data_IF_089078472665
#
_entry.id   IF_089078472665
#
_cell.length_a   1.000
_cell.length_b   1.000
_cell.length_c   1.000
_cell.angle_alpha   90.00
_cell.angle_beta   90.00
_cell.angle_gamma   90.00
#
_symmetry.space_group_name_H-M   'P 1'
#
loop_
_entity.id
_entity.type
_entity.pdbx_description
1 polymer ?
#
# COMPACT_ATOMS: atom_id res chain seq x y z
N UNK A 1 -12.42 -31.40 -11.55
CA UNK A 1 -11.55 -30.19 -11.85
C UNK A 1 -10.23 -30.85 -12.63
N UNK A 2 -10.18 -32.02 -12.90
CA UNK A 2 -8.97 -32.73 -13.69
C UNK A 2 -9.56 -32.67 -15.30
N UNK A 3 -10.60 -33.11 -15.49
CA UNK A 3 -11.10 -32.69 -17.35
C UNK A 3 -11.10 -31.29 -17.58
N UNK A 4 -11.20 -30.27 -17.11
CA UNK A 4 -11.03 -29.39 -17.22
C UNK A 4 -9.73 -28.38 -17.75
N UNK A 5 -8.78 -29.04 -16.99
CA UNK A 5 -7.31 -28.77 -17.26
C UNK A 5 -6.43 -29.46 -17.97
N UNK A 6 -7.31 -30.75 -18.85
CA UNK A 6 -6.96 -31.34 -20.22
C UNK A 6 -7.46 -30.58 -20.76
N UNK A 7 -8.58 -29.96 -21.37
CA UNK A 7 -9.30 -29.26 -22.50
C UNK A 7 -8.29 -28.09 -22.66
N UNK A 8 -7.77 -27.24 -21.58
CA UNK A 8 -6.26 -26.01 -21.75
C UNK A 8 -5.48 -26.34 -22.61
N UNK A 9 -4.79 -27.87 -22.06
CA UNK A 9 -3.54 -28.15 -22.70
C UNK A 9 -3.90 -28.46 -24.08
N UNK A 10 -5.15 -28.79 -24.68
CA UNK A 10 -5.33 -29.37 -26.32
C UNK A 10 -5.27 -28.21 -27.02
N UNK A 11 -5.48 -26.72 -26.38
CA UNK A 11 -5.42 -25.35 -27.54
C UNK A 11 -4.03 -25.17 -27.47
N UNK A 12 -2.68 -25.77 -26.58
CA UNK A 12 -1.46 -25.68 -26.73
C UNK A 12 -0.88 -26.56 -27.43
N UNK A 13 -1.34 -27.66 -28.21
CA UNK A 13 -1.27 -28.75 -28.54
C UNK A 13 -0.50 -28.40 -30.10
N UNK A 14 -1.47 -27.40 -30.91
CA UNK A 14 -1.44 -26.84 -32.25
C UNK A 14 -0.07 -26.01 -32.30
N UNK A 15 -0.10 -24.91 -31.82
CA UNK A 15 1.26 -23.52 -31.09
C UNK A 15 2.53 -24.83 -31.07
N UNK A 16 2.50 -25.58 -30.46
CA UNK A 16 3.54 -26.71 -29.91
C UNK A 16 4.28 -27.31 -31.12
N UNK A 17 3.15 -28.11 -31.81
CA UNK A 17 3.60 -28.50 -32.77
C UNK A 17 4.26 -27.90 -33.77
N UNK A 18 3.82 -26.60 -34.00
CA UNK A 18 4.75 -26.27 -35.25
C UNK A 18 5.65 -25.63 -34.49
N UNK A 19 6.04 -24.93 -33.49
CA UNK A 19 7.23 -24.84 -33.10
C UNK A 19 8.26 -26.11 -33.22
N UNK A 20 7.73 -27.16 -33.28
CA UNK A 20 8.66 -28.55 -33.03
C UNK A 20 8.51 -28.91 -34.34
N UNK A 21 7.58 -28.66 -35.42
CA UNK A 21 8.29 -28.61 -37.06
C UNK A 21 8.93 -27.66 -37.35
N UNK A 22 8.93 -26.32 -37.10
CA UNK A 22 10.27 -25.45 -37.40
C UNK A 22 11.48 -25.64 -36.89
N UNK A 23 11.52 -26.31 -35.22
CA UNK A 23 12.91 -26.70 -35.45
C UNK A 23 13.15 -27.98 -36.32
N UNK A 24 12.86 -28.77 -36.47
CA UNK A 24 13.25 -29.99 -37.55
C UNK A 24 13.53 -29.89 -38.52
N UNK A 25 12.72 -28.36 -39.54
CA UNK A 25 12.96 -28.34 -40.58
C UNK A 25 14.64 -27.45 -40.47
N UNK A 26 14.69 -26.50 -39.49
CA UNK A 26 16.36 -26.13 -39.67
C UNK A 26 17.03 -27.26 -39.00
N UNK A 27 17.13 -27.90 -38.06
CA UNK A 27 17.65 -29.40 -38.30
C UNK A 27 18.06 -30.00 -39.73
N UNK A 28 16.96 -30.66 -40.49
CA UNK A 28 17.07 -30.69 -41.58
C UNK A 28 18.21 -29.88 -43.01
N UNK A 29 17.86 -28.82 -42.24
CA UNK A 29 18.68 -27.57 -42.92
C UNK A 29 20.02 -27.76 -43.11
N UNK A 30 20.51 -27.93 -41.84
CA UNK A 30 21.61 -28.12 -41.12
C UNK A 30 22.19 -29.36 -41.55
N UNK A 31 21.66 -30.65 -41.47
CA UNK A 31 21.71 -31.75 -42.34
C UNK A 31 22.00 -31.99 -43.91
N UNK A 32 21.38 -30.97 -44.23
CA UNK A 32 21.72 -31.01 -45.89
C UNK A 32 22.80 -30.09 -46.23
N UNK A 33 23.84 -29.38 -45.46
CA UNK A 33 25.07 -28.88 -45.38
C UNK A 33 26.19 -29.78 -45.10
N UNK A 34 25.58 -30.38 -43.51
CA UNK A 34 26.66 -31.70 -43.56
C UNK A 34 27.14 -32.74 -44.48
N UNK A 35 26.12 -33.11 -44.96
CA UNK A 35 25.49 -34.18 -46.40
C UNK A 35 26.22 -33.39 -47.18
N UNK A 36 26.66 -32.41 -47.69
CA UNK A 36 27.63 -31.31 -48.76
C UNK A 36 29.00 -31.53 -48.46
N UNK A 37 29.13 -31.35 -47.49
CA UNK A 37 30.31 -31.14 -46.65
C UNK A 37 31.02 -32.75 -46.83
N UNK A 38 29.99 -33.73 -46.11
CA UNK A 38 30.37 -35.24 -45.93
C UNK A 38 30.11 -36.31 -46.47
N UNK A 39 30.42 -36.55 -47.74
CA UNK A 39 29.46 -37.50 -48.83
C UNK A 39 29.32 -38.66 -47.54
N UNK A 40 27.87 -39.49 -47.81
CA UNK A 40 27.98 -40.40 -47.33
C UNK A 40 27.49 -40.92 -45.75
N UNK A 41 27.65 -39.43 -45.15
CA UNK A 41 27.31 -39.53 -43.42
C UNK A 41 25.78 -39.71 -43.42
N UNK A 42 24.94 -39.37 -44.24
CA UNK A 42 23.45 -39.79 -44.30
C UNK A 42 22.71 -40.71 -44.62
N UNK A 43 21.59 -41.42 -44.16
CA UNK A 43 20.93 -42.60 -45.12
C UNK A 43 20.20 -42.15 -46.60
N UNK A 44 20.11 -42.62 -47.20
CA UNK A 44 19.16 -42.74 -48.10
C UNK A 44 17.45 -41.89 -48.37
N UNK A 45 16.44 -42.37 -46.66
CA UNK A 45 15.92 -42.17 -46.19
C UNK A 45 15.98 -40.79 -45.94
N UNK A 46 17.04 -40.32 -45.45
CA UNK A 46 17.51 -38.85 -44.88
C UNK A 46 17.35 -37.93 -46.28
N UNK A 47 17.64 -38.25 -47.30
CA UNK A 47 17.55 -37.89 -48.65
C UNK A 47 16.23 -36.95 -48.95
N UNK A 48 15.11 -37.97 -48.65
CA UNK A 48 14.08 -37.07 -49.22
C UNK A 48 13.23 -36.34 -47.72
N UNK A 49 13.75 -36.15 -46.62
CA UNK A 49 13.23 -35.33 -45.83
C UNK A 49 14.22 -34.05 -46.31
N UNK A 50 15.11 -34.21 -46.34
CA UNK A 50 15.94 -33.24 -46.53
C UNK A 50 16.18 -32.68 -48.27
N UNK A 51 15.21 -32.80 -48.63
CA UNK A 51 14.81 -32.00 -50.09
C UNK A 51 15.70 -32.52 -51.24
N UNK A 52 16.27 -33.54 -51.13
CA UNK A 52 18.13 -34.13 -51.80
C UNK A 52 17.76 -33.91 -53.32
N UNK A 53 16.27 -34.04 -53.56
CA UNK A 53 16.12 -33.76 -55.36
C UNK A 53 16.39 -32.37 -55.84
N UNK A 54 16.41 -31.44 -55.25
CA UNK A 54 16.83 -30.00 -55.27
C UNK A 54 18.19 -29.63 -55.35
N UNK A 55 18.49 -28.54 -56.23
CA UNK A 55 20.26 -28.09 -55.84
C UNK A 55 20.15 -27.46 -54.44
N UNK A 56 21.54 -27.69 -53.93
CA UNK A 56 22.02 -27.19 -52.48
C UNK A 56 21.56 -25.91 -51.95
N UNK A 57 21.39 -24.80 -52.76
CA UNK A 57 21.31 -23.54 -52.31
C UNK A 57 19.79 -23.73 -52.15
N UNK A 58 19.31 -23.83 -53.14
CA UNK A 58 17.36 -23.93 -52.91
C UNK A 58 16.96 -24.38 -51.81
N UNK A 59 17.77 -25.94 -51.61
CA UNK A 59 17.05 -26.68 -50.46
C UNK A 59 17.06 -25.92 -48.90
N UNK A 60 18.49 -25.46 -48.96
CA UNK A 60 19.05 -24.74 -47.62
C UNK A 60 17.85 -23.53 -47.75
N UNK A 61 18.00 -22.92 -48.66
CA UNK A 61 17.29 -21.61 -48.36
C UNK A 61 16.21 -21.88 -48.25
N UNK A 62 14.93 -23.10 -48.69
CA UNK A 62 13.59 -23.59 -48.57
C UNK A 62 13.29 -24.27 -47.15
N UNK A 63 14.32 -24.63 -46.75
CA UNK A 63 14.52 -25.55 -45.35
C UNK A 63 14.25 -24.30 -44.42
N UNK A 64 14.99 -23.57 -44.33
CA UNK A 64 15.25 -22.33 -43.16
C UNK A 64 14.66 -21.37 -43.38
N UNK A 65 14.02 -20.98 -44.46
CA UNK A 65 12.90 -19.98 -44.44
C UNK A 65 11.55 -20.71 -43.95
N UNK A 66 11.05 -21.75 -44.04
CA UNK A 66 9.91 -22.30 -43.65
C UNK A 66 10.36 -22.45 -42.39
N UNK A 67 11.27 -23.10 -41.93
CA UNK A 67 11.47 -23.24 -40.58
C UNK A 67 11.39 -22.56 -39.66
N UNK A 68 12.36 -20.89 -39.87
CA UNK A 68 12.10 -20.02 -39.24
C UNK A 68 10.43 -19.42 -39.28
N UNK A 69 10.03 -19.32 -40.61
CA UNK A 69 8.38 -19.06 -40.51
C UNK A 69 7.35 -19.85 -39.60
N UNK A 70 7.35 -21.10 -39.66
CA UNK A 70 6.81 -22.11 -38.78
C UNK A 70 7.21 -22.27 -37.40
N UNK A 71 8.29 -21.13 -36.73
CA UNK A 71 9.01 -21.03 -35.45
C UNK A 71 8.47 -19.87 -35.21
N UNK A 72 8.76 -19.04 -35.76
CA UNK A 72 7.71 -17.22 -35.34
C UNK A 72 6.73 -17.36 -35.75
N UNK A 73 6.09 -18.14 -36.32
CA UNK A 73 4.74 -17.87 -35.99
C UNK A 73 3.81 -19.02 -35.09
N UNK A 74 4.63 -20.42 -34.81
CA UNK A 74 3.72 -20.83 -33.06
C UNK A 74 4.79 -20.42 -31.94
N UNK A 75 5.50 -19.14 -31.98
CA UNK A 75 6.28 -18.50 -31.27
C UNK A 75 4.94 -17.04 -30.86
N UNK A 76 4.58 -16.55 -32.25
CA UNK A 76 3.65 -15.42 -31.78
C UNK A 76 2.14 -15.99 -31.40
N UNK A 77 1.56 -17.45 -31.75
CA UNK A 77 0.62 -18.13 -31.50
C UNK A 77 0.93 -18.22 -29.68
N UNK A 78 1.45 -18.33 -29.39
CA UNK A 78 1.91 -19.17 -28.04
C UNK A 78 2.04 -17.77 -27.10
N UNK A 79 2.21 -16.38 -27.50
CA UNK A 79 2.28 -15.43 -27.22
C UNK A 79 1.03 -14.31 -26.84
N UNK A 80 0.12 -14.97 -27.59
CA UNK A 80 -1.22 -14.79 -27.48
C UNK A 80 -2.02 -15.39 -26.98
N UNK A 81 -1.70 -16.74 -26.55
CA UNK A 81 -2.23 -17.74 -25.69
C UNK A 81 -2.43 -17.42 -24.04
N UNK A 82 -1.93 -16.70 -23.76
CA UNK A 82 -1.68 -16.55 -22.37
C UNK A 82 -2.88 -15.45 -22.09
N UNK A 83 -3.96 -15.89 -22.18
CA UNK A 83 -5.36 -15.70 -21.63
C UNK A 83 -6.12 -16.82 -20.87
N UNK A 84 -5.75 -15.56 -19.57
CA UNK A 84 -6.40 -16.28 -18.10
C UNK A 84 -8.06 -16.30 -18.23
N UNK A 85 -8.72 -16.84 -18.30
CA UNK A 85 -10.19 -16.69 -18.35
C UNK A 85 -10.58 -16.88 -16.83
N UNK A 86 -10.90 -15.61 -16.31
CA UNK A 86 -11.38 -15.24 -15.22
C UNK A 86 -12.68 -16.37 -15.06
N UNK A 87 -12.90 -17.01 -14.17
CA UNK A 87 -13.63 -18.30 -13.62
C UNK A 87 -15.14 -18.09 -13.91
N UNK A 88 -15.50 -15.68 -13.18
CA UNK A 88 -16.49 -15.86 -12.13
C UNK A 88 -17.14 -15.02 -13.58
N UNK A 89 -17.66 -15.32 -14.52
CA UNK A 89 -19.20 -14.42 -15.42
C UNK A 89 -20.30 -15.77 -15.40
N UNK A 90 -21.45 -15.72 -15.09
CA UNK A 90 -22.20 -16.91 -14.94
C UNK A 90 -23.31 -16.38 -15.85
N UNK A 91 -22.89 -15.58 -17.08
CA UNK A 91 -23.91 -15.18 -17.68
C UNK A 91 -23.52 -15.52 -19.32
N UNK A 92 -23.09 -16.00 -19.93
CA UNK A 92 -22.21 -16.18 -20.98
C UNK A 92 -22.33 -15.35 -22.50
N UNK A 93 -22.55 -13.92 -22.35
CA UNK A 93 -23.06 -13.13 -23.44
C UNK A 93 -21.92 -12.14 -23.76
N UNK A 94 -21.30 -11.88 -22.88
CA UNK A 94 -20.30 -10.43 -22.96
C UNK A 94 -19.02 -10.80 -22.60
N UNK A 95 -18.13 -11.06 -24.10
CA UNK A 95 -16.55 -11.07 -24.19
C UNK A 95 -15.71 -9.44 -23.74
N UNK A 96 -15.60 -9.48 -22.85
CA UNK A 96 -15.33 -7.77 -22.18
C UNK A 96 -13.66 -8.27 -22.15
N UNK A 97 -13.20 -7.49 -23.12
CA UNK A 97 -11.62 -7.41 -22.90
C UNK A 97 -11.20 -6.60 -22.22
N UNK A 98 -10.80 -6.61 -20.92
CA UNK A 98 -10.43 -5.86 -20.03
C UNK A 98 -8.79 -6.47 -19.81
N UNK A 99 -8.31 -5.38 -20.08
CA UNK A 99 -6.39 -5.07 -19.86
C UNK A 99 -6.57 -4.80 -18.29
N UNK A 100 -6.82 -5.79 -17.32
CA UNK A 100 -6.19 -5.66 -15.90
C UNK A 100 -4.89 -5.41 -16.05
N UNK A 101 -4.64 -4.06 -16.34
CA UNK A 101 -2.89 -3.89 -15.58
C UNK A 101 -2.79 -5.08 -14.86
N UNK A 102 -1.84 -6.28 -15.03
CA UNK A 102 -1.16 -7.37 -14.66
C UNK A 102 -0.83 -6.59 -13.10
N UNK A 103 -1.46 -7.63 -12.16
CA UNK A 103 -1.45 -7.47 -10.47
C UNK A 103 -0.17 -7.02 -10.20
N UNK A 104 -0.52 -5.32 -10.24
CA UNK A 104 0.92 -5.07 -9.79
C UNK A 104 0.77 -4.85 -8.31
N UNK A 105 1.96 -5.18 -7.39
CA UNK A 105 1.89 -4.56 -5.69
C UNK A 105 1.23 -3.31 -5.88
N UNK A 106 0.74 -2.84 -5.48
CA UNK A 106 0.59 -0.86 -5.01
C UNK A 106 1.48 -0.51 -4.17
N UNK A 107 1.61 1.04 -5.37
CA UNK A 107 2.29 1.95 -4.32
C UNK A 107 1.60 2.58 -3.13
N UNK A 108 2.17 2.71 -2.27
CA UNK A 108 1.83 3.32 -0.71
C UNK A 108 2.57 4.32 0.34
N UNK A 109 1.66 5.50 -0.31
CA UNK A 109 2.77 6.62 0.18
C UNK A 109 2.05 6.72 2.18
N UNK A 110 2.76 6.67 2.99
CA UNK A 110 2.51 6.47 4.52
C UNK A 110 2.52 8.00 5.02
N UNK A 111 1.89 8.31 5.91
CA UNK A 111 2.65 9.78 6.65
C UNK A 111 1.99 9.47 7.95
N UNK A 112 3.19 9.14 9.02
CA UNK A 112 2.84 8.37 10.04
C UNK A 112 3.63 8.45 11.52
N UNK A 113 3.50 8.83 12.74
CA UNK A 113 4.80 8.80 13.36
C UNK A 113 5.30 7.85 14.23
N UNK A 114 6.33 8.09 14.30
CA UNK A 114 7.35 6.80 14.99
C UNK A 114 7.11 5.17 15.18
N UNK A 115 6.01 5.85 15.72
CA UNK A 115 5.32 4.29 16.69
C UNK A 115 4.41 3.44 15.59
N UNK A 116 3.53 4.78 14.77
CA UNK A 116 3.11 4.21 13.45
C UNK A 116 3.42 3.16 12.55
N UNK A 117 4.48 3.64 12.17
CA UNK A 117 5.43 3.04 11.18
C UNK A 117 5.25 1.15 11.29
N UNK A 118 6.12 0.96 12.47
CA UNK A 118 5.97 -0.77 12.66
C UNK A 118 4.82 -1.11 12.71
N UNK A 119 3.64 -0.73 12.94
CA UNK A 119 2.38 -0.83 12.31
C UNK A 119 2.37 -1.29 11.15
N UNK A 120 3.05 -0.32 10.01
CA UNK A 120 2.92 -0.78 8.53
C UNK A 120 3.74 -1.82 8.24
N UNK A 121 4.77 -2.17 8.88
CA UNK A 121 5.23 -3.39 8.58
C UNK A 121 5.14 -4.34 7.98
N UNK A 122 4.09 -4.77 8.28
CA UNK A 122 3.05 -5.87 7.20
C UNK A 122 2.65 -5.82 5.97
N UNK A 123 2.78 -4.20 5.49
CA UNK A 123 2.42 -3.60 4.14
C UNK A 123 3.67 -4.23 3.60
N UNK A 124 4.84 -4.23 3.54
CA UNK A 124 6.03 -4.06 3.21
C UNK A 124 6.11 -5.35 2.39
N UNK A 125 5.95 -6.57 2.64
CA UNK A 125 5.16 -8.00 1.65
C UNK A 125 4.63 -7.77 0.67
N UNK A 126 3.50 -7.11 0.41
CA UNK A 126 2.11 -6.36 -0.34
C UNK A 126 2.21 -5.83 -1.04
N UNK A 127 3.36 -5.31 -1.02
CA UNK A 127 3.20 -3.63 -1.72
C UNK A 127 4.40 -3.57 -2.97
N UNK A 128 4.38 -2.88 -3.67
CA UNK A 128 5.40 -2.84 -4.82
C UNK A 128 6.59 -1.81 -4.05
N UNK A 129 6.05 -0.57 -3.91
CA UNK A 129 7.09 0.31 -2.99
C UNK A 129 6.06 1.40 -2.16
N UNK A 130 7.00 1.29 -0.83
CA UNK A 130 6.77 1.84 -0.11
C UNK A 130 7.20 3.52 0.27
N UNK A 131 6.99 4.26 0.34
CA UNK A 131 7.54 5.33 0.63
C UNK A 131 6.96 6.19 1.98
N UNK A 132 8.07 6.46 2.93
CA UNK A 132 7.30 6.57 4.31
C UNK A 132 7.60 8.05 4.59
N UNK A 133 6.73 9.20 4.92
CA UNK A 133 6.99 10.45 5.06
C UNK A 133 7.39 10.49 6.22
N UNK A 134 8.43 11.27 7.29
CA UNK A 134 8.29 11.17 8.44
C UNK A 134 7.88 12.16 9.14
N UNK A 135 7.30 12.61 10.33
CA UNK A 135 7.23 13.67 11.12
C UNK A 135 7.90 15.02 11.07
N UNK A 136 7.78 16.27 10.45
CA UNK A 136 8.14 17.17 10.22
C UNK A 136 9.23 18.00 11.60
N UNK A 137 8.84 17.23 13.03
CA UNK A 137 10.21 17.89 13.83
C UNK A 137 11.01 16.80 14.92
N UNK A 138 10.18 15.63 14.37
CA UNK A 138 11.72 14.71 14.92
C UNK A 138 11.53 13.67 13.53
N UNK A 139 12.42 13.78 12.66
CA UNK A 139 12.73 12.73 11.43
C UNK A 139 13.47 11.97 12.00
N UNK A 140 14.59 12.30 12.77
CA UNK A 140 15.73 11.48 13.24
C UNK A 140 15.32 10.60 14.72
N UNK A 141 14.38 10.84 15.51
CA UNK A 141 13.92 9.79 16.28
C UNK A 141 12.73 9.09 15.41
N UNK A 142 12.26 9.65 14.73
CA UNK A 142 11.05 8.76 13.65
C UNK A 142 12.33 7.57 13.07
N UNK A 143 13.59 7.62 12.30
CA UNK A 143 14.09 6.87 11.75
C UNK A 143 14.74 6.07 12.36
N UNK A 144 15.29 6.01 13.81
CA UNK A 144 15.44 5.41 14.63
C UNK A 144 14.61 4.33 15.39
N UNK A 145 13.39 4.96 15.26
CA UNK A 145 12.48 3.70 15.36
C UNK A 145 12.05 3.21 13.76
N UNK A 146 11.85 3.44 12.62
CA UNK A 146 11.61 2.77 11.91
C UNK A 146 12.97 1.52 11.14
N UNK A 147 14.28 2.19 12.11
CA UNK A 147 15.51 1.04 11.97
C UNK A 147 15.11 -0.05 11.18
N UNK A 148 14.19 -0.93 12.00
CA UNK A 148 14.42 -2.41 11.10
C UNK A 148 13.38 -2.24 9.93
N UNK A 149 13.16 -1.16 9.34
CA UNK A 149 12.20 -1.49 8.06
C UNK A 149 13.44 -1.15 6.82
N UNK A 150 14.05 -0.50 7.12
CA UNK A 150 15.32 -0.15 6.21
C UNK A 150 16.29 -1.16 5.30
N UNK A 151 15.93 -2.42 5.88
CA UNK A 151 16.66 -3.82 5.42
C UNK A 151 15.67 -3.85 4.12
N UNK A 152 14.55 -4.07 3.91
CA UNK A 152 13.64 -3.41 2.94
C UNK A 152 14.21 -2.82 1.06
N UNK A 153 14.42 -3.15 0.25
CA UNK A 153 15.11 -2.57 -0.50
C UNK A 153 13.65 -1.68 -1.61
N UNK A 154 12.25 -2.03 -1.27
CA UNK A 154 11.64 -0.87 -1.66
C UNK A 154 10.81 -0.48 -0.73
N UNK A 155 11.56 0.24 0.39
CA UNK A 155 10.81 0.91 1.61
C UNK A 155 11.74 2.13 1.33
N UNK A 156 11.36 3.25 0.81
CA UNK A 156 11.67 5.12 0.73
C UNK A 156 11.49 5.38 2.44
N UNK A 157 12.71 6.30 3.07
CA UNK A 157 12.04 7.32 4.08
C UNK A 157 12.92 8.42 3.87
N UNK A 158 11.61 9.51 4.02
CA UNK A 158 12.39 10.47 3.57
C UNK A 158 11.50 11.72 4.23
N UNK A 159 12.24 12.66 4.64
CA UNK A 159 11.41 13.67 5.33
C UNK A 159 10.82 14.61 4.38
N UNK A 160 9.64 15.16 4.81
CA UNK A 160 8.61 16.07 3.63
C UNK A 160 9.67 17.18 3.11
N UNK A 161 10.67 18.03 3.77
CA UNK A 161 11.24 18.92 3.22
C UNK A 161 12.49 19.27 4.22
N UNK A 162 13.69 19.53 3.83
CA UNK A 162 14.99 20.12 4.41
C UNK A 162 14.83 20.63 4.80
N UNK A 163 14.07 21.46 4.55
CA UNK A 163 13.88 22.67 5.83
C UNK A 163 13.23 22.86 7.05
N UNK A 164 14.13 23.55 8.36
CA UNK A 164 13.78 23.16 9.53
C UNK A 164 12.18 24.25 9.93
N UNK A 165 11.61 23.82 10.60
CA UNK A 165 10.22 24.69 10.96
C UNK A 165 9.98 24.17 12.17
N UNK A 166 9.61 25.46 12.83
CA UNK A 166 8.68 24.99 14.43
C UNK A 166 6.85 25.04 14.39
N UNK A 167 6.32 24.44 15.22
CA UNK A 167 5.10 23.95 15.56
C UNK A 167 4.75 24.97 16.27
N UNK A 168 3.75 25.12 16.84
CA UNK A 168 2.95 26.05 17.19
C UNK A 168 1.07 25.14 17.44
N UNK A 169 0.93 25.16 19.10
CA UNK A 169 -0.31 24.72 18.54
C UNK A 169 -1.31 25.84 19.49
N UNK A 170 -2.44 26.09 19.36
CA UNK A 170 -3.45 27.04 20.45
C UNK A 170 -4.19 26.10 20.91
N UNK A 171 -4.27 26.01 22.28
CA UNK A 171 -5.70 25.22 22.83
C UNK A 171 -6.74 26.06 22.66
N UNK A 172 -8.05 25.31 23.11
CA UNK A 172 -9.26 25.18 22.80
C UNK A 172 -9.77 26.44 23.96
N UNK A 173 -8.64 26.95 24.96
CA UNK A 173 -9.08 28.09 26.13
C UNK A 173 -8.18 28.97 25.47
N UNK A 174 -7.82 29.18 24.34
CA UNK A 174 -6.61 30.16 23.56
C UNK A 174 -4.94 29.71 24.11
N UNK A 175 -4.54 28.88 24.89
CA UNK A 175 -3.18 28.98 25.37
C UNK A 175 -2.83 28.60 24.33
N UNK A 176 -1.08 29.28 23.51
CA UNK A 176 -0.25 28.62 23.14
C UNK A 176 0.60 27.78 23.45
N UNK A 177 1.24 26.80 23.01
CA UNK A 177 2.09 25.95 23.31
C UNK A 177 2.68 25.65 21.88
N UNK A 178 4.43 25.45 22.25
CA UNK A 178 5.01 24.87 21.17
C UNK A 178 5.30 23.51 21.56
N UNK A 179 4.94 22.93 20.30
CA UNK A 179 4.66 21.71 20.14
C UNK A 179 5.85 20.82 20.44
N UNK A 180 6.86 21.03 20.36
CA UNK A 180 8.82 20.61 20.60
C UNK A 180 8.44 19.97 22.24
N UNK A 181 7.89 21.38 23.66
CA UNK A 181 7.38 20.93 24.47
C UNK A 181 6.09 20.37 24.76
N UNK A 182 5.46 20.09 23.91
CA UNK A 182 4.20 18.58 24.18
C UNK A 182 3.89 18.50 24.91
N UNK A 183 5.23 16.68 24.89
CA UNK A 183 4.78 16.28 26.47
C UNK A 183 5.00 17.05 27.93
N UNK A 184 5.28 18.06 27.93
CA UNK A 184 4.68 18.63 29.14
C UNK A 184 3.90 19.16 29.49
N UNK A 185 3.11 19.53 28.31
CA UNK A 185 1.77 19.95 28.30
C UNK A 185 0.67 18.33 28.61
N UNK A 186 1.11 17.37 27.56
CA UNK A 186 0.52 16.05 27.74
C UNK A 186 0.45 15.99 29.44
N UNK A 187 1.40 15.85 30.41
CA UNK A 187 1.98 15.55 31.36
C UNK A 187 0.91 16.94 32.90
N UNK A 188 0.82 18.08 32.01
CA UNK A 188 0.25 18.67 32.77
C UNK A 188 -1.08 17.91 33.13
N UNK A 189 -1.61 18.06 34.36
CA UNK A 189 -3.25 17.67 34.89
C UNK A 189 -4.03 19.01 34.69
N UNK A 190 -3.71 20.26 34.52
CA UNK A 190 -4.57 21.34 34.39
C UNK A 190 -4.82 21.37 32.84
N UNK A 191 -4.05 20.85 32.08
CA UNK A 191 -4.35 20.55 30.34
C UNK A 191 -4.79 19.42 29.88
N UNK A 192 -4.66 18.47 30.42
CA UNK A 192 -4.99 17.10 30.11
C UNK A 192 -6.84 16.79 29.58
N UNK A 193 -7.87 18.32 30.20
CA UNK A 193 -8.92 18.32 29.94
C UNK A 193 -9.24 19.09 28.14
N UNK A 194 -7.66 19.53 27.70
CA UNK A 194 -7.95 20.32 26.95
C UNK A 194 -7.63 19.95 25.50
N UNK A 195 -8.03 20.41 24.41
CA UNK A 195 -7.72 19.80 22.77
C UNK A 195 -7.20 20.71 22.04
N UNK A 196 -6.42 20.46 21.15
CA UNK A 196 -5.66 21.65 20.08
C UNK A 196 -7.10 22.58 19.38
N UNK A 197 -6.95 23.46 19.07
CA UNK A 197 -8.03 24.39 18.27
C UNK A 197 -7.55 24.88 17.07
N UNK A 198 -5.79 25.18 16.99
CA UNK A 198 -5.36 25.63 15.75
C UNK A 198 -4.14 25.20 16.06
N UNK A 199 -3.40 25.09 14.73
CA UNK A 199 -1.88 24.68 14.43
C UNK A 199 -1.19 25.58 13.44
N UNK A 200 -0.30 25.97 13.67
CA UNK A 200 0.52 26.70 12.93
C UNK A 200 1.80 26.20 12.93
N UNK A 201 2.53 26.13 11.75
CA UNK A 201 3.67 26.04 11.06
C UNK A 201 4.78 27.41 10.89
N UNK A 202 5.69 27.39 11.47
CA UNK A 202 7.13 28.55 11.33
C UNK A 202 8.20 28.18 11.11
N UNK A 203 8.26 28.64 9.18
CA UNK A 203 9.66 28.29 8.90
C UNK A 203 11.00 28.80 9.88
N UNK A 204 12.01 27.80 9.90
CA UNK A 204 13.07 28.89 10.67
C UNK A 204 14.27 29.22 9.25
N UNK A 205 14.26 30.33 9.18
CA UNK A 205 14.80 30.91 8.05
C UNK A 205 14.70 30.61 6.75
N UNK A 206 15.38 31.56 5.70
CA UNK A 206 15.22 32.01 5.01
C UNK A 206 15.14 31.14 3.48
N UNK A 207 15.35 30.02 3.98
CA UNK A 207 15.69 28.83 2.53
C UNK A 207 14.43 28.52 2.23
N UNK A 208 14.69 27.40 1.22
CA UNK A 208 13.53 27.05 -0.02
C UNK A 208 12.45 26.08 0.76
N UNK A 209 11.52 26.45 1.32
CA UNK A 209 10.65 25.39 2.03
C UNK A 209 10.02 24.57 0.85
N UNK A 210 10.21 23.82 -0.38
CA UNK A 210 10.01 23.53 -0.99
C UNK A 210 10.22 21.56 -0.63
N UNK A 211 8.49 21.07 -0.81
CA UNK A 211 8.86 19.00 -0.32
C UNK A 211 9.91 18.68 -1.27
N UNK A 212 10.35 17.91 -0.82
CA UNK A 212 11.30 16.73 -1.39
C UNK A 212 10.45 16.08 -2.80
N UNK A 213 11.59 16.49 -3.83
CA UNK A 213 11.31 15.73 -4.93
C UNK A 213 10.62 13.99 -5.44
N UNK A 214 11.23 13.16 -4.67
CA UNK A 214 10.90 12.03 -4.03
C UNK A 214 9.51 11.94 -3.00
N UNK A 215 9.34 12.54 -2.64
CA UNK A 215 7.83 12.62 -2.04
C UNK A 215 6.42 13.09 -2.62
N UNK A 216 7.10 13.77 -3.70
CA UNK A 216 6.16 14.46 -4.60
C UNK A 216 5.81 13.47 -5.70
N UNK A 217 6.85 13.23 -6.41
CA UNK A 217 6.79 11.73 -7.31
C UNK A 217 6.37 10.69 -6.43
N UNK A 218 6.62 10.20 -5.49
CA UNK A 218 5.85 9.16 -4.69
C UNK A 218 4.48 8.92 -4.72
N UNK A 219 3.81 10.86 -4.31
CA UNK A 219 2.63 10.82 -4.51
C UNK A 219 2.15 11.00 -5.42
N UNK A 220 2.90 10.91 -6.75
CA UNK A 220 1.75 11.53 -7.95
C UNK A 220 1.56 9.67 -8.87
N UNK A 221 2.54 9.31 -8.11
CA UNK A 221 2.72 7.32 -8.48
C UNK A 221 1.69 6.57 -8.04
N UNK A 222 1.27 7.17 -6.85
CA UNK A 222 0.55 5.97 -5.39
C UNK A 222 -0.80 5.80 -5.71
N UNK A 223 -1.32 4.16 -5.50
CA UNK A 223 -2.23 4.00 -5.49
C UNK A 223 -3.05 3.98 -4.29
N UNK A 224 -2.07 4.35 -3.21
CA UNK A 224 -2.73 5.04 -1.75
C UNK A 224 -1.82 5.95 -1.43
N UNK A 225 -2.84 6.80 -0.58
CA UNK A 225 -2.30 7.59 0.63
C UNK A 225 -2.33 7.43 1.68
N UNK A 226 -1.84 6.84 2.80
CA UNK A 226 -2.17 6.33 3.83
C UNK A 226 -2.26 7.81 5.13
N UNK A 227 -2.78 8.04 5.82
CA UNK A 227 -2.98 9.18 7.28
C UNK A 227 -2.60 8.29 8.02
N UNK A 228 -1.49 8.21 9.28
CA UNK A 228 -1.35 7.70 10.70
C UNK A 228 -1.20 5.58 9.93
N UNK A 229 -1.43 4.90 11.18
CA UNK A 229 -1.76 5.27 12.55
C UNK A 229 -0.43 6.26 13.37
N UNK A 230 -1.24 7.76 14.18
CA UNK A 230 -0.27 8.26 14.79
C UNK A 230 -0.86 9.57 15.05
N UNK A 231 0.04 10.15 16.38
CA UNK A 231 -0.72 11.47 16.73
C UNK A 231 -0.97 12.40 15.78
N UNK A 232 -1.94 12.72 15.67
CA UNK A 232 -2.56 13.21 14.69
C UNK A 232 -2.37 14.88 14.39
N UNK A 233 -1.86 15.62 15.55
CA UNK A 233 -1.57 16.77 15.68
C UNK A 233 0.44 17.04 15.33
N UNK A 234 1.14 15.98 16.04
CA UNK A 234 1.91 15.56 15.99
C UNK A 234 2.86 15.21 14.84
N UNK A 235 2.05 14.17 14.12
CA UNK A 235 2.56 13.50 13.40
C UNK A 235 2.02 13.25 12.00
N UNK A 236 1.07 13.82 11.97
CA UNK A 236 -0.04 14.02 10.44
C UNK A 236 -0.46 14.79 10.22
N UNK A 237 -0.78 15.71 10.96
CA UNK A 237 -1.57 17.10 10.47
C UNK A 237 -0.08 18.25 10.10
N UNK A 238 1.24 18.25 10.90
CA UNK A 238 2.10 19.17 10.68
C UNK A 238 2.63 18.57 9.28
N UNK A 239 2.26 17.61 8.64
CA UNK A 239 2.77 17.52 7.16
C UNK A 239 1.65 17.99 6.35
N UNK A 240 0.36 18.28 6.27
CA UNK A 240 -0.37 18.49 5.64
C UNK A 240 0.09 20.21 5.92
N UNK A 241 0.05 20.92 6.72
CA UNK A 241 0.41 22.44 6.88
C UNK A 241 1.66 22.98 5.80
N UNK A 242 2.10 22.35 5.47
CA UNK A 242 3.06 22.57 4.42
C UNK A 242 2.28 22.26 2.63
N UNK A 243 1.86 23.55 2.51
CA UNK A 243 1.33 23.79 1.30
C UNK A 243 1.09 23.60 0.01
N UNK A 244 2.36 22.66 -0.75
CA UNK A 244 2.72 22.44 -1.70
C UNK A 244 2.36 20.73 -1.34
N UNK A 245 3.03 19.90 -0.16
CA UNK A 245 2.08 18.20 -0.01
C UNK A 245 0.91 18.55 0.55
N UNK A 246 0.32 19.44 1.18
CA UNK A 246 -1.32 19.62 1.05
C UNK A 246 -2.07 19.60 -0.10
N UNK A 247 -1.37 20.51 -1.46
CA UNK A 247 -1.91 19.93 -2.55
C UNK A 247 -1.58 19.23 -3.78
N UNK A 248 -0.37 18.57 -3.54
CA UNK A 248 0.18 16.94 -3.83
C UNK A 248 -0.62 16.57 -3.72
N UNK A 249 -1.31 16.20 -2.41
CA UNK A 249 -2.42 14.81 -1.96
C UNK A 249 -3.53 15.40 -2.30
N UNK A 250 -4.30 16.53 -2.22
CA UNK A 250 -5.33 16.85 -2.75
C UNK A 250 -5.97 16.87 -3.81
N UNK A 251 -4.40 16.89 -4.89
CA UNK A 251 -4.99 16.66 -6.49
C UNK A 251 -4.49 14.73 -6.69
N UNK A 252 -3.67 14.20 -5.94
CA UNK A 252 -3.54 12.94 -6.20
C UNK A 252 -4.45 11.98 -7.03
N UNK A 253 -4.81 11.29 -7.61
CA UNK A 253 -4.96 10.08 -8.18
C UNK A 253 -5.57 9.25 -6.93
N UNK A 254 -4.19 9.03 -6.11
CA UNK A 254 -4.59 7.62 -5.22
C UNK A 254 -5.50 8.01 -4.00
N UNK A 255 -5.77 6.55 -3.20
CA UNK A 255 -6.89 6.73 -2.28
C UNK A 255 -6.24 7.23 -1.39
N UNK A 256 -7.31 8.36 -0.46
CA UNK A 256 -6.69 8.83 0.79
C UNK A 256 -7.36 8.25 1.60
N UNK A 257 -6.64 7.39 2.65
CA UNK A 257 -7.25 6.33 3.63
C UNK A 257 -6.48 7.20 5.15
N UNK A 258 -7.27 7.24 6.04
CA UNK A 258 -6.97 7.96 7.50
C UNK A 258 -7.22 6.69 8.49
N UNK A 259 -6.45 6.81 9.03
CA UNK A 259 -6.37 5.34 9.86
C UNK A 259 -6.70 5.85 11.68
N UNK A 260 -8.02 5.95 12.13
CA UNK A 260 -8.37 7.07 13.05
C UNK A 260 -7.33 5.99 14.21
N UNK A 261 -7.25 7.04 15.18
CA UNK A 261 -6.69 6.68 16.75
C UNK A 261 -7.30 6.06 17.83
N UNK A 262 -6.70 4.99 18.21
CA UNK A 262 -7.67 4.28 19.14
C UNK A 262 -8.31 5.27 19.88
N UNK A 263 -7.45 6.05 20.83
CA UNK A 263 -7.61 6.70 22.26
C UNK A 263 -7.15 8.04 21.95
N UNK A 264 -8.02 9.06 22.52
CA UNK A 264 -7.94 10.09 22.41
C UNK A 264 -6.74 10.74 23.24
N UNK A 265 -5.77 11.33 23.36
CA UNK A 265 -4.34 11.65 23.43
C UNK A 265 -4.95 13.53 24.56
N UNK A 266 -4.47 12.73 25.86
CA UNK A 266 -4.91 13.99 26.54
C UNK A 266 -4.04 15.39 25.84
N UNK A 267 -4.88 16.53 26.24
CA UNK A 267 -4.18 17.95 25.86
C UNK A 267 -4.24 17.88 24.28
N UNK A 268 -4.31 17.05 23.52
CA UNK A 268 -4.08 17.27 22.09
C UNK A 268 -5.55 17.10 21.47
N UNK A 269 -6.18 15.62 21.62
CA UNK A 269 -7.61 15.15 21.45
C UNK A 269 -8.66 14.92 22.30
N UNK A 270 -8.55 15.31 23.42
CA UNK A 270 -9.65 15.01 24.09
C UNK A 270 -10.94 15.38 23.94
N UNK A 271 -11.71 14.38 23.59
CA UNK A 271 -12.99 14.27 23.71
C UNK A 271 -13.11 14.49 22.18
N UNK A 272 -11.84 14.17 21.13
CA UNK A 272 -12.32 13.90 20.33
C UNK A 272 -13.09 12.88 19.21
N UNK A 273 -13.96 12.80 18.92
CA UNK A 273 -14.84 11.65 17.83
C UNK A 273 -14.16 11.81 16.64
N UNK A 274 -14.28 10.30 15.76
CA UNK A 274 -13.85 9.76 14.50
C UNK A 274 -14.11 11.67 13.77
N UNK A 275 -15.05 11.65 13.86
CA UNK A 275 -15.85 12.80 12.71
C UNK A 275 -15.00 13.97 13.35
N UNK A 276 -14.46 14.14 14.33
CA UNK A 276 -13.57 15.69 15.08
C UNK A 276 -12.12 15.29 14.21
N UNK A 277 -11.60 14.12 14.29
CA UNK A 277 -10.30 14.00 13.56
C UNK A 277 -10.30 14.23 11.96
N UNK A 278 -11.70 13.53 11.01
CA UNK A 278 -11.82 14.20 10.18
C UNK A 278 -11.98 15.54 9.73
N UNK A 279 -12.60 15.93 10.89
CA UNK A 279 -12.82 17.43 10.09
C UNK A 279 -11.35 18.49 10.69
N UNK A 280 -10.31 17.81 11.54
CA UNK A 280 -9.10 18.73 11.17
C UNK A 280 -8.11 18.30 10.29
N UNK A 281 -8.47 17.13 9.75
CA UNK A 281 -8.21 16.55 8.88
C UNK A 281 -8.54 17.32 7.36
N UNK A 282 -9.69 17.79 7.34
CA UNK A 282 -10.50 18.45 6.07
C UNK A 282 -9.99 20.28 6.62
N UNK A 283 -9.53 20.82 7.66
CA UNK A 283 -9.31 22.04 8.40
C UNK A 283 -8.02 22.07 7.34
N UNK A 284 -7.04 21.17 7.98
CA UNK A 284 -5.53 21.72 7.78
C UNK A 284 -5.44 21.08 6.59
N UNK A 285 -5.36 20.12 6.15
CA UNK A 285 -5.21 18.98 4.99
C UNK A 285 -6.33 19.69 3.29
N UNK A 286 -7.23 20.58 3.60
CA UNK A 286 -8.26 21.06 2.47
C UNK A 286 -8.61 19.79 1.64
N UNK A 287 -8.48 18.80 1.93
CA UNK A 287 -9.53 17.95 1.67
C UNK A 287 -10.01 16.81 2.69
N UNK A 288 -10.95 15.95 1.81
CA UNK A 288 -11.98 14.83 3.03
C UNK A 288 -11.00 13.55 2.13
N UNK A 289 -10.67 12.88 3.05
CA UNK A 289 -10.30 11.50 2.91
C UNK A 289 -11.27 10.91 2.24
N UNK A 290 -10.89 9.70 0.89
CA UNK A 290 -11.62 8.78 1.15
C UNK A 290 -12.66 7.86 1.94
N UNK A 291 -11.34 7.25 2.55
CA UNK A 291 -11.66 6.22 3.75
C UNK A 291 -11.55 6.75 5.04
N UNK A 292 -11.68 6.03 6.13
CA UNK A 292 -11.30 6.09 7.69
C UNK A 292 -11.75 5.02 8.13
N UNK A 293 -11.00 4.57 8.63
CA UNK A 293 -10.64 3.09 9.05
C UNK A 293 -10.84 3.27 10.61
N UNK A 294 -11.78 2.68 11.15
CA UNK A 294 -12.37 2.63 12.91
C UNK A 294 -12.01 1.25 13.52
N UNK A 295 -11.17 1.48 14.35
CA UNK A 295 -10.95 -0.01 15.02
C UNK A 295 -12.18 -0.04 16.22
N UNK A 296 -12.99 -1.42 16.04
CA UNK A 296 -14.01 -1.85 17.06
C UNK A 296 -12.63 -1.87 18.61
N UNK A 297 -12.92 -1.08 19.75
CA UNK A 297 -12.42 -1.32 20.98
C UNK A 297 -13.09 -2.68 21.41
N UNK A 298 -12.57 -4.10 21.71
CA UNK A 298 -12.30 -4.57 22.95
C UNK A 298 -11.24 -4.36 24.08
N UNK A 299 -11.65 -3.70 24.35
CA UNK A 299 -10.91 -3.43 25.80
C UNK A 299 -10.84 -4.05 27.19
N UNK A 300 -10.16 -5.08 27.67
CA UNK A 300 -10.30 -5.44 29.03
C UNK A 300 -10.26 -4.48 29.97
N UNK A 301 -11.38 -4.85 31.34
CA UNK A 301 -11.46 -3.63 32.03
C UNK A 301 -10.58 -3.07 32.45
N UNK A 302 -8.95 -3.94 33.03
CA UNK A 302 -7.73 -3.32 33.72
C UNK A 302 -7.36 -2.80 32.77
N UNK A 303 -6.75 -3.07 31.36
CA UNK A 303 -6.54 -1.94 30.17
C UNK A 303 -7.14 -0.59 30.44
N UNK A 304 -8.49 -1.01 30.03
CA UNK A 304 -9.36 0.75 30.05
C UNK A 304 -9.31 1.10 31.38
N UNK A 305 -8.98 0.85 32.17
CA UNK A 305 -8.57 1.76 33.39
C UNK A 305 -7.70 2.24 34.12
N UNK A 306 -6.77 1.76 33.29
CA UNK A 306 -5.39 2.33 33.01
C UNK A 306 -5.17 3.69 32.28
N UNK A 307 -6.21 3.44 31.42
CA UNK A 307 -5.73 4.22 30.07
C UNK A 307 -6.90 6.00 31.08
N UNK A 308 -7.52 5.30 31.46
CA UNK A 308 -8.74 6.48 31.90
C UNK A 308 -8.00 7.09 32.95
N UNK A 309 -6.81 6.87 33.71
CA UNK A 309 -6.65 6.68 35.06
C UNK A 309 -5.15 7.93 34.42
N UNK A 310 -4.96 7.94 33.02
CA UNK A 310 -3.65 8.43 32.55
C UNK A 310 -4.65 9.26 31.12
N UNK A 311 -5.43 9.64 31.65
CA UNK A 311 -7.09 10.85 30.64
C UNK A 311 -7.04 10.17 29.15
N UNK A 312 -7.04 8.90 29.08
CA UNK A 312 -6.95 8.83 27.18
C UNK A 312 -8.47 8.13 27.75
N UNK A 313 -9.27 8.24 26.27
CA UNK A 313 -10.98 7.85 26.38
C UNK A 313 -11.46 7.13 24.87
N UNK A 314 -11.17 6.12 24.58
CA UNK A 314 -11.48 5.30 23.38
C UNK A 314 -12.42 6.38 22.34
N UNK A 315 -12.06 6.82 21.07
CA UNK A 315 -12.42 7.68 20.31
C UNK A 315 -13.32 7.01 19.78
N UNK A 316 -14.66 7.57 19.84
CA UNK A 316 -16.32 7.53 19.45
C UNK A 316 -16.34 7.67 17.93
N UNK A 317 -17.11 6.13 17.16
CA UNK A 317 -18.18 6.36 16.47
C UNK A 317 -19.36 6.18 16.88
N UNK A 318 -19.72 7.95 16.78
CA UNK A 318 -20.73 8.39 17.00
C UNK A 318 -22.12 7.73 16.03
N UNK A 319 -22.68 6.52 16.27
CA UNK A 319 -23.64 6.28 15.15
C UNK A 319 -25.54 7.11 14.56
N UNK A 320 -25.93 7.05 15.97
CA UNK A 320 -26.60 8.08 16.26
C UNK A 320 -26.69 9.84 15.75
N UNK A 321 -25.35 10.31 15.76
CA UNK A 321 -24.99 11.65 15.08
C UNK A 321 -25.05 11.86 13.77
N UNK A 322 -25.07 10.50 12.87
CA UNK A 322 -25.06 10.77 11.58
C UNK A 322 -26.31 10.22 10.87
N UNK A 323 -27.12 9.77 11.33
CA UNK A 323 -28.96 9.03 10.99
C UNK A 323 -29.32 9.53 9.37
N UNK A 324 -28.58 10.68 9.17
CA UNK A 324 -29.39 11.51 8.25
C UNK A 324 -28.35 11.38 6.74
N UNK A 325 -27.41 10.29 7.05
CA UNK A 325 -26.16 10.13 5.92
C UNK A 325 -26.19 8.92 5.46
N UNK A 326 -27.21 8.24 4.45
CA UNK A 326 -27.05 7.09 4.04
C UNK A 326 -26.41 6.01 4.37
N UNK A 327 -26.86 5.28 5.15
CA UNK A 327 -26.09 3.91 5.56
C UNK A 327 -26.37 3.48 4.64
N UNK A 328 -25.45 2.66 3.55
CA UNK A 328 -25.32 1.85 2.60
C UNK A 328 -25.14 0.65 3.45
N UNK A 329 -25.63 0.02 4.02
CA UNK A 329 -25.80 -1.28 4.62
C UNK A 329 -25.43 -2.27 3.36
N UNK A 330 -24.10 -2.72 2.65
CA UNK A 330 -24.14 -3.70 2.20
C UNK A 330 -24.00 -4.92 3.19
N UNK A 331 -24.88 -5.85 2.84
CA UNK A 331 -24.61 -7.30 3.61
C UNK A 331 -23.77 -8.20 3.09
N UNK A 332 -22.30 -7.83 2.86
CA UNK A 332 -21.72 -9.05 2.66
C UNK A 332 -20.39 -9.48 3.51
N UNK A 333 -21.07 -10.22 4.52
CA UNK A 333 -20.37 -10.06 5.37
C UNK A 333 -19.78 -8.89 6.55
N UNK A 334 -20.92 -8.58 7.37
CA UNK A 334 -20.25 -7.78 8.68
C UNK A 334 -19.57 -6.78 8.92
N UNK A 335 -19.30 -5.95 7.94
CA UNK A 335 -18.50 -4.71 8.09
C UNK A 335 -19.91 -3.29 7.65
N UNK A 336 -20.34 -2.67 8.34
CA UNK A 336 -20.60 -1.31 8.80
C UNK A 336 -20.02 -0.62 7.81
N UNK A 337 -20.72 0.20 6.68
CA UNK A 337 -20.19 1.55 6.24
C UNK A 337 -20.89 2.70 6.78
N UNK A 338 -20.12 3.69 6.81
CA UNK A 338 -20.91 5.05 7.48
C UNK A 338 -20.26 6.57 6.74
N UNK A 339 -21.05 7.07 6.72
CA UNK A 339 -20.31 8.72 5.96
C UNK A 339 -19.97 9.36 7.19
N UNK A 340 -18.97 9.98 7.40
CA UNK A 340 -18.49 10.81 8.37
C UNK A 340 -17.98 11.59 7.38
N UNK A 341 -18.40 13.03 8.02
CA UNK A 341 -17.59 14.77 7.57
C UNK A 341 -17.26 14.50 5.75
N UNK A 342 -17.92 13.38 5.19
CA UNK A 342 -17.59 13.52 3.78
C UNK A 342 -16.80 11.92 3.21
N UNK A 343 -15.86 11.47 4.60
CA UNK A 343 -15.11 10.54 4.19
C UNK A 343 -16.31 9.01 4.45
N UNK A 344 -15.80 7.97 3.81
CA UNK A 344 -15.92 6.59 4.27
C UNK A 344 -15.90 5.86 5.15
N UNK A 345 -16.30 5.84 6.31
CA UNK A 345 -15.64 5.17 7.70
C UNK A 345 -16.32 3.55 7.74
N UNK A 346 -15.41 2.92 7.99
CA UNK A 346 -15.18 1.75 7.81
C UNK A 346 -14.68 1.03 9.15
N UNK A 347 -16.11 0.59 10.44
CA UNK A 347 -15.10 -0.10 11.55
C UNK A 347 -14.57 -1.88 11.01
N UNK A 348 -13.68 -2.13 11.32
CA UNK A 348 -13.16 -3.34 11.77
C UNK A 348 -12.81 -3.83 13.27
N UNK A 349 -12.21 -4.50 13.44
CA UNK A 349 -11.18 -4.98 14.42
C UNK A 349 -9.97 -4.46 13.65
N UNK A 350 -9.20 -3.84 14.18
CA UNK A 350 -8.22 -3.23 14.15
C UNK A 350 -6.97 -3.56 14.56
N UNK A 351 -7.05 -3.79 15.78
CA UNK A 351 -6.51 -3.65 17.40
C UNK A 351 -6.01 -4.78 18.18
N UNK A 352 -5.02 -4.98 18.67
CA UNK A 352 -4.60 -6.41 19.87
C UNK A 352 -3.70 -5.35 20.76
N UNK A 353 -3.79 -6.47 22.13
CA UNK A 353 -3.57 -6.10 23.16
C UNK A 353 -2.15 -6.55 23.43
N UNK A 354 -1.24 -5.63 23.31
CA UNK A 354 0.31 -6.57 23.31
C UNK A 354 0.98 -5.94 24.85
N UNK A 355 1.45 -6.94 25.47
CA UNK A 355 2.39 -7.04 26.32
C UNK A 355 3.81 -6.57 25.93
N UNK A 356 3.66 -5.19 26.87
CA UNK A 356 5.56 -4.17 25.93
C UNK A 356 5.96 -3.94 27.43
N UNK A 357 7.09 -4.45 27.69
CA UNK A 357 8.05 -4.87 28.90
C UNK A 357 8.53 -3.19 28.78
N UNK A 358 8.06 -1.93 29.78
CA UNK A 358 9.17 -1.12 29.89
C UNK A 358 9.82 -0.69 31.11
N UNK A 359 11.14 -0.93 31.18
CA UNK A 359 11.53 -0.29 31.82
C UNK A 359 11.25 0.54 33.36
N UNK A 360 10.95 0.56 34.02
CA UNK A 360 10.55 1.04 35.04
C UNK A 360 11.60 2.18 35.20
N UNK A 361 10.94 3.72 35.26
CA UNK A 361 12.00 4.97 35.59
C UNK A 361 13.16 4.92 36.98
N UNK A 362 12.04 4.35 37.54
CA UNK A 362 12.74 4.55 39.19
C UNK A 362 13.69 2.96 39.50
N UNK A 363 13.12 1.91 38.23
CA UNK A 363 14.27 0.94 39.01
C UNK A 363 14.53 -0.01 37.11
N UNK A 364 15.61 0.52 36.59
CA UNK A 364 15.94 0.28 34.86
C UNK A 364 16.47 -1.04 35.34
N UNK A 365 16.56 -1.99 36.24
CA UNK A 365 16.56 -3.37 36.19
C UNK A 365 15.14 -3.69 36.06
N UNK A 366 13.92 -3.06 36.68
CA UNK A 366 12.97 -3.58 36.69
C UNK A 366 11.63 -3.86 35.60
N UNK A 367 11.84 -4.49 34.81
CA UNK A 367 11.31 -5.08 33.61
C UNK A 367 9.50 -5.00 33.66
N UNK A 368 8.48 -4.12 33.96
CA UNK A 368 7.21 -3.89 34.43
C UNK A 368 6.66 -4.25 32.67
N UNK A 369 5.93 -5.80 32.68
CA UNK A 369 4.85 -6.01 31.55
C UNK A 369 4.23 -4.98 32.01
N UNK A 370 3.67 -3.75 30.83
CA UNK A 370 2.57 -3.01 30.54
C UNK A 370 1.70 -3.84 29.48
N UNK A 371 0.76 -4.22 29.45
CA UNK A 371 -0.60 -4.43 28.65
C UNK A 371 -0.65 -3.17 27.73
N UNK A 372 -0.26 -3.04 26.79
CA UNK A 372 -0.85 -1.49 25.94
C UNK A 372 -1.64 -2.20 24.46
N UNK A 373 -2.82 -0.98 24.62
CA UNK A 373 -3.54 -1.40 22.94
C UNK A 373 -2.43 -0.51 21.85
N UNK A 374 -2.84 -1.49 20.78
CA UNK A 374 -2.35 -0.81 19.83
C UNK A 374 -2.87 -1.56 18.67
N UNK A 375 -2.57 -0.58 17.37
CA UNK A 375 -3.46 -1.79 15.89
C UNK A 375 -1.97 -2.57 15.81
N UNK A 376 -3.10 -3.49 15.43
CA UNK A 376 -2.35 -4.99 14.75
C UNK A 376 -1.54 -4.45 13.08
N UNK A 377 -0.52 -5.01 13.07
CA UNK A 377 0.37 -4.50 11.77
C UNK A 377 -0.43 -5.60 10.19
N UNK A 378 -0.79 -6.94 10.76
CA UNK A 378 -1.08 -7.57 9.50
C UNK A 378 -3.04 -7.03 9.72
N UNK A 379 -3.66 -7.08 10.88
CA UNK A 379 -5.15 -6.89 10.29
C UNK A 379 -5.60 -5.50 9.65
N UNK A 380 -4.50 -4.17 9.76
CA UNK A 380 -4.38 -2.97 9.15
C UNK A 380 -4.17 -3.45 8.16
N UNK A 381 -2.90 -4.19 7.81
CA UNK A 381 -2.41 -4.00 6.33
C UNK A 381 -3.47 -5.03 5.77
N UNK A 382 -4.20 -5.55 5.97
CA UNK A 382 -5.26 -6.53 5.11
C UNK A 382 -6.47 -5.70 5.05
N UNK A 383 -6.87 -5.02 5.69
CA UNK A 383 -7.61 -3.64 5.76
C UNK A 383 -7.28 -2.96 4.56
N UNK A 384 -6.57 -2.30 4.53
CA UNK A 384 -5.77 -1.18 3.63
C UNK A 384 -5.64 -2.08 2.44
N UNK A 385 -5.32 -3.06 2.13
CA UNK A 385 -5.51 -4.00 1.07
C UNK A 385 -6.99 -4.65 0.11
N UNK A 386 -7.35 -4.70 1.29
CA UNK A 386 -9.03 -5.07 0.55
C UNK A 386 -9.73 -3.54 0.31
N UNK A 387 -9.22 -2.15 0.92
CA UNK A 387 -9.71 -1.28 0.48
C UNK A 387 -9.19 -0.94 -0.99
N UNK A 388 -8.00 -1.28 -1.44
CA UNK A 388 -7.41 -1.15 -3.02
C UNK A 388 -7.98 -2.62 -3.96
N UNK A 389 -8.43 -3.46 -3.26
CA UNK A 389 -9.15 -4.48 -3.80
C UNK A 389 -10.75 -4.20 -4.71
N UNK A 390 -11.14 -2.99 -3.80
CA UNK A 390 -12.35 -2.88 -4.49
C UNK A 390 -13.13 -2.87 -5.53
N UNK A 391 -12.52 -2.71 -6.71
CA UNK A 391 -12.35 -2.34 -8.12
C UNK A 391 -12.54 -3.61 -9.01
#
# INVERSE_FOLDING_TARGET
>A
MASKRLASLASLAWPLALVLVGIELLTAAAAALVRAAVPGALSDLLSYLTLGFLPLPLRVALLLAAGLALLGYGVWLLGGLIVIPRADDADGKELVLGYTRADRRPRIVVLSGGAGMFIMASLVQQVERLTCVTPLQEPVEYYYRASSLFSAAHVDYTPPTPAAAQLTAVLDDGTRVDMHDIRQVVEDPSRAQRHIADLQLNWLGDGSHQVSRVVLDAIREADAIVLGPGSLFESILPNLLIDELRQAIGQARARTIYICNLMTEPGLTTGFSVADHVRAIKRFGQFTPDYVLVSVQRTEPDVRQRYEAANYAPVQLDLEAYEETAVVAVEHGRQKQLVVEGATALEADLSSALVQYTASINDPGERRAVRMLRHDPDKLAAAIMALLRRE
#
